data_IF_279355593030
#
_entry.id   IF_279355593030
#
_cell.length_a   1.000
_cell.length_b   1.000
_cell.length_c   1.000
_cell.angle_alpha   90.00
_cell.angle_beta   90.00
_cell.angle_gamma   90.00
#
_symmetry.space_group_name_H-M   'P 1'
#
loop_
_entity.id
_entity.type
_entity.pdbx_description
1 polymer ?
#
# COMPACT_ATOMS: atom_id res chain seq x y z
N UNK A 1 12.54 -9.11 24.86
CA UNK A 1 12.94 -7.77 23.59
C UNK A 1 11.50 -7.10 23.51
N UNK A 2 11.81 -6.06 23.47
CA UNK A 2 10.85 -4.47 22.83
C UNK A 2 10.99 -4.88 21.50
N UNK A 3 10.93 -4.64 20.34
CA UNK A 3 10.60 -4.63 19.05
C UNK A 3 11.57 -3.42 18.71
N UNK A 4 12.07 -3.17 17.91
CA UNK A 4 12.72 -1.69 17.77
C UNK A 4 11.57 -1.09 17.29
N UNK A 5 11.41 0.71 17.51
CA UNK A 5 10.47 1.27 16.66
C UNK A 5 10.66 1.45 15.00
N UNK A 6 9.49 1.39 14.60
CA UNK A 6 9.71 1.53 13.34
C UNK A 6 9.89 2.96 13.05
N UNK A 7 10.95 2.90 11.83
CA UNK A 7 10.68 4.50 11.46
C UNK A 7 9.65 5.49 11.07
N UNK A 8 9.50 6.94 11.39
CA UNK A 8 8.37 8.20 11.47
C UNK A 8 7.90 7.88 9.89
N UNK A 9 8.62 7.79 8.91
CA UNK A 9 8.10 7.85 7.22
C UNK A 9 9.21 6.31 6.96
N UNK A 10 8.26 5.32 6.32
CA UNK A 10 8.66 3.72 6.06
C UNK A 10 7.96 3.83 4.90
N UNK A 11 8.95 2.60 4.03
CA UNK A 11 8.14 1.76 3.29
C UNK A 11 8.43 0.39 3.20
N UNK A 12 7.07 -0.24 3.10
CA UNK A 12 6.98 -1.66 2.97
C UNK A 12 6.96 -2.28 1.35
N UNK A 13 7.10 -3.15 1.48
CA UNK A 13 7.00 -4.39 0.24
C UNK A 13 7.02 -5.54 0.58
N UNK A 14 6.11 -6.14 -0.32
CA UNK A 14 5.48 -7.44 0.02
C UNK A 14 4.62 -8.04 -0.28
N UNK A 15 4.15 -9.68 -0.20
CA UNK A 15 3.15 -10.35 -1.11
C UNK A 15 2.41 -10.81 0.03
N UNK A 16 0.84 -10.30 -0.33
CA UNK A 16 -0.54 -10.90 0.27
C UNK A 16 -0.80 -12.14 -0.31
N UNK A 17 -0.98 -13.15 0.86
CA UNK A 17 -0.81 -14.65 0.52
C UNK A 17 -3.01 -14.95 1.05
N UNK A 18 -3.38 -14.73 -0.08
CA UNK A 18 -5.22 -14.52 0.24
C UNK A 18 -5.32 -16.58 -0.22
N UNK A 19 -5.26 -17.60 1.25
CA UNK A 19 -5.70 -18.97 1.12
C UNK A 19 -6.73 -19.14 0.37
N UNK A 20 -7.80 -18.31 0.96
CA UNK A 20 -9.36 -18.56 0.59
C UNK A 20 -9.52 -17.94 -1.18
N UNK A 21 -8.61 -17.47 -1.62
CA UNK A 21 -8.58 -17.12 -2.80
C UNK A 21 -7.97 -17.62 -3.79
N UNK A 22 -6.47 -18.48 -2.83
CA UNK A 22 -5.68 -19.08 -3.75
C UNK A 22 -4.90 -18.37 -4.42
N UNK A 23 -4.75 -16.96 -4.35
CA UNK A 23 -3.97 -16.18 -4.76
C UNK A 23 -2.55 -15.11 -4.09
N UNK A 24 -2.00 -14.66 -4.42
CA UNK A 24 -0.71 -13.79 -3.90
C UNK A 24 -0.96 -12.69 -4.85
N UNK A 25 -0.74 -11.44 -3.98
CA UNK A 25 -0.68 -10.15 -4.71
C UNK A 25 0.34 -9.47 -4.11
N UNK A 26 1.10 -8.62 -4.83
CA UNK A 26 2.07 -8.10 -4.67
C UNK A 26 1.57 -6.24 -3.75
N UNK A 27 2.29 -6.22 -2.76
CA UNK A 27 1.78 -4.73 -2.50
C UNK A 27 3.06 -3.72 -1.99
N UNK A 28 2.80 -2.53 -2.38
CA UNK A 28 3.60 -1.62 -1.73
C UNK A 28 2.78 -0.60 -0.88
N UNK A 29 3.54 -0.24 0.22
CA UNK A 29 3.21 0.66 1.25
C UNK A 29 4.07 2.00 1.35
N UNK A 30 3.60 2.84 1.61
CA UNK A 30 4.73 4.19 1.70
C UNK A 30 3.79 5.12 2.98
N UNK A 31 4.10 5.27 4.11
CA UNK A 31 3.30 6.00 4.92
C UNK A 31 4.37 7.25 5.09
N UNK A 32 4.46 8.53 5.15
CA UNK A 32 4.70 9.73 5.32
C UNK A 32 4.16 10.46 6.70
N UNK A 33 4.49 9.81 8.15
CA UNK A 33 4.18 10.65 9.18
C UNK A 33 4.26 11.93 9.15
N UNK A 34 5.31 12.64 8.46
CA UNK A 34 5.25 13.83 8.66
C UNK A 34 4.49 14.53 8.17
N UNK A 35 3.22 14.37 6.83
CA UNK A 35 2.66 14.55 6.54
C UNK A 35 1.40 14.39 6.62
N UNK A 36 1.38 12.87 6.97
CA UNK A 36 0.12 12.30 7.65
C UNK A 36 -0.41 11.82 6.38
N UNK A 37 0.20 11.34 5.51
CA UNK A 37 -0.46 10.71 4.42
C UNK A 37 0.19 8.78 4.46
N UNK A 38 -0.66 8.45 3.77
CA UNK A 38 -0.11 7.16 3.27
C UNK A 38 -0.62 6.46 1.82
N UNK A 39 0.14 5.92 0.80
CA UNK A 39 0.10 5.61 -0.04
C UNK A 39 0.11 4.51 -0.60
N UNK A 40 -1.20 3.10 -1.09
CA UNK A 40 -0.83 1.89 -1.53
C UNK A 40 -1.26 1.76 -2.12
N UNK A 41 -0.36 0.23 -2.90
CA UNK A 41 -0.84 -0.41 -4.17
C UNK A 41 -1.01 -1.88 -4.02
N UNK A 42 -1.48 -2.03 -4.79
CA UNK A 42 -1.85 -3.51 -4.72
C UNK A 42 -1.97 -3.69 -6.24
N UNK A 43 -1.18 -5.01 -6.88
CA UNK A 43 -0.95 -5.50 -7.96
C UNK A 43 -1.67 -6.82 -8.14
N UNK A 44 -2.30 -6.56 -9.24
CA UNK A 44 -3.42 -7.84 -9.40
C UNK A 44 -3.75 -8.21 -10.30
N UNK A 45 -3.64 -8.99 -10.93
CA UNK A 45 -3.83 -9.05 -12.74
C UNK A 45 -3.64 -8.29 -13.33
N UNK A 46 -2.33 -7.75 -13.22
CA UNK A 46 -1.54 -6.87 -14.18
C UNK A 46 -2.37 -5.69 -13.80
N UNK A 47 -3.25 -5.03 -13.21
CA UNK A 47 -4.12 -4.01 -12.90
C UNK A 47 -3.06 -3.53 -11.10
N UNK A 48 -2.65 -2.85 -11.49
CA UNK A 48 -1.79 -1.66 -9.86
C UNK A 48 -3.08 -0.54 -9.74
N UNK A 49 -3.72 -1.43 -8.06
CA UNK A 49 -4.85 -0.37 -7.57
C UNK A 49 -3.90 0.83 -6.16
N UNK A 50 -3.80 1.78 -6.98
CA UNK A 50 -3.26 2.93 -5.78
C UNK A 50 -4.34 3.21 -5.30
N UNK A 51 -3.84 3.97 -3.73
CA UNK A 51 -4.78 4.40 -2.80
C UNK A 51 -3.94 5.45 -1.84
N UNK A 52 -4.49 6.76 -2.40
CA UNK A 52 -3.80 7.47 -1.20
C UNK A 52 -4.48 8.41 -0.43
N UNK A 53 -4.26 7.88 1.00
CA UNK A 53 -4.86 8.52 1.82
C UNK A 53 -4.14 10.45 2.86
N UNK A 54 -4.93 11.43 2.63
CA UNK A 54 -4.29 12.17 3.70
C UNK A 54 -5.19 12.41 4.76
N UNK A 55 -4.69 12.02 6.18
CA UNK A 55 -5.15 11.92 7.24
C UNK A 55 -5.85 13.51 7.72
N UNK A 56 -4.81 14.33 7.58
CA UNK A 56 -5.33 15.78 7.93
C UNK A 56 -6.47 16.24 6.95
N UNK A 57 -7.12 15.53 5.97
CA UNK A 57 -7.96 16.16 5.40
C UNK A 57 -9.25 14.96 5.13
N UNK A 58 -8.56 13.63 5.87
CA UNK A 58 -9.51 12.61 5.87
C UNK A 58 -10.24 12.18 4.53
N UNK A 59 -9.39 12.45 3.27
CA UNK A 59 -9.15 11.95 2.16
C UNK A 59 -8.86 11.01 1.32
N UNK A 60 -9.21 10.06 0.67
CA UNK A 60 -8.42 9.05 -0.01
C UNK A 60 -8.79 9.58 -1.78
N UNK A 61 -7.82 9.46 -2.14
CA UNK A 61 -7.67 9.34 -4.07
C UNK A 61 -7.71 7.39 -4.55
N UNK A 62 -8.64 7.23 -5.00
CA UNK A 62 -7.90 6.01 -5.84
C UNK A 62 -8.28 5.69 -7.25
N UNK A 63 -6.82 5.80 -7.78
CA UNK A 63 -6.94 5.05 -9.23
C UNK A 63 -6.10 4.45 -10.09
N UNK A 64 -6.54 3.68 -10.91
CA UNK A 64 -5.94 2.49 -11.18
C UNK A 64 -5.07 2.65 -12.64
N UNK A 65 -3.82 1.84 -12.49
CA UNK A 65 -2.88 1.44 -13.53
C UNK A 65 -3.31 0.32 -14.19
N UNK A 66 -3.28 0.42 -15.17
CA UNK A 66 -3.35 -1.10 -16.28
C UNK A 66 -2.57 -1.12 -17.21
N UNK A 67 -1.49 -1.93 -16.96
CA UNK A 67 -0.09 -2.49 -17.59
C UNK A 67 -0.88 -3.08 -18.84
N UNK A 68 -0.82 -2.75 -20.01
CA UNK A 68 -0.83 -3.56 -21.47
C UNK A 68 -0.13 -4.98 -21.26
N UNK A 69 -0.31 -6.03 -21.39
CA UNK A 69 0.64 -6.92 -21.67
C UNK A 69 1.01 -7.15 -22.78
#
# INVERSE_FOLDING_TARGET
LIPPPLPKDFEGKGDIVDYNQKAVRYQEAHFDYTHNQAKYMLLENGIEHHMLFDYKVQQVVEYDILHPG
#
